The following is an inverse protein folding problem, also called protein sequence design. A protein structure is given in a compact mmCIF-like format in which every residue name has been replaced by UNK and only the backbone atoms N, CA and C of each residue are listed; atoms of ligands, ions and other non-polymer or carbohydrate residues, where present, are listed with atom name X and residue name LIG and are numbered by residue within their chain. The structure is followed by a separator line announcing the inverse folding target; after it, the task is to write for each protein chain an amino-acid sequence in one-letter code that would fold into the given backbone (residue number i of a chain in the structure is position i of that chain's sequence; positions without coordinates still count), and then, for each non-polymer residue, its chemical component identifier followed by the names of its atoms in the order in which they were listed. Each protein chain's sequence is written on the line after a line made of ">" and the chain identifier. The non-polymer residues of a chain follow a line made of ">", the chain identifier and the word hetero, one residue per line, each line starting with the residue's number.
data_IF_997701677269
#
_entry.id   IF_997701677269
#
_cell.length_a   1.000
_cell.length_b   1.000
_cell.length_c   1.000
_cell.angle_alpha   90.00
_cell.angle_beta   90.00
_cell.angle_gamma   90.00
#
_symmetry.space_group_name_H-M   'P 1'
#
loop_
_entity.id
_entity.type
_entity.pdbx_description
1 polymer ?
#
# COMPACT_ATOMS: atom_id res chain seq x y z
N UNK A 1 6.39 6.12 32.29
CA UNK A 1 6.84 4.78 32.67
C UNK A 1 5.73 3.43 31.81
N UNK A 2 5.34 3.94 30.79
CA UNK A 2 4.37 2.51 30.34
C UNK A 2 4.87 2.15 28.91
N UNK A 3 5.26 0.84 29.36
CA UNK A 3 5.79 0.28 28.55
C UNK A 3 4.59 -0.23 27.24
N UNK A 4 4.67 0.16 25.88
CA UNK A 4 4.36 -0.32 25.05
C UNK A 4 3.91 -2.31 24.83
N UNK A 5 3.34 -2.47 25.03
CA UNK A 5 3.10 -3.91 24.33
C UNK A 5 3.50 -3.94 23.16
N UNK A 6 4.79 -5.09 23.21
CA UNK A 6 5.32 -5.54 21.65
C UNK A 6 3.94 -5.47 21.02
N UNK A 7 3.70 -5.38 19.40
CA UNK A 7 2.71 -5.65 18.46
C UNK A 7 2.34 -6.78 18.60
N UNK A 8 3.02 -7.96 19.03
CA UNK A 8 2.70 -9.70 18.79
C UNK A 8 2.19 -9.99 20.22
N UNK A 9 1.82 -9.30 21.10
CA UNK A 9 1.46 -9.48 22.50
C UNK A 9 -0.19 -9.04 22.21
N UNK A 10 -0.52 -7.54 21.76
CA UNK A 10 -1.97 -6.80 21.68
C UNK A 10 -2.52 -7.99 20.24
N UNK A 11 -1.63 -7.81 19.38
CA UNK A 11 -2.45 -8.85 18.35
C UNK A 11 -2.75 -10.02 18.67
N UNK A 12 -2.01 -10.79 19.92
CA UNK A 12 -2.30 -11.90 20.70
C UNK A 12 -3.78 -11.30 21.87
N UNK A 13 -3.85 -10.43 22.49
CA UNK A 13 -4.56 -10.39 23.12
C UNK A 13 -6.39 -9.99 22.43
N UNK A 14 -6.10 -9.73 21.12
CA UNK A 14 -7.16 -9.23 20.75
C UNK A 14 -7.71 -10.40 19.85
N UNK A 15 -6.89 -11.81 19.35
CA UNK A 15 -6.87 -12.56 19.12
C UNK A 15 -7.73 -13.93 20.10
N UNK A 16 -7.15 -13.62 21.41
CA UNK A 16 -7.66 -14.16 22.78
C UNK A 16 -9.15 -13.74 23.12
N UNK A 17 -9.65 -12.18 22.91
CA UNK A 17 -10.74 -11.91 23.24
C UNK A 17 -11.46 -12.05 22.21
N UNK A 18 -11.18 -12.16 20.85
CA UNK A 18 -12.58 -12.61 19.80
C UNK A 18 -12.63 -14.47 20.25
N UNK A 19 -11.41 -15.01 20.30
CA UNK A 19 -11.44 -16.22 20.98
C UNK A 19 -12.76 -16.79 22.46
N UNK A 20 -12.55 -15.71 22.86
CA UNK A 20 -13.26 -16.04 24.14
C UNK A 20 -14.86 -15.20 23.77
N UNK A 21 -15.03 -14.79 23.34
CA UNK A 21 -16.20 -14.04 22.22
C UNK A 21 -17.06 -14.93 21.84
N UNK A 22 -16.16 -15.41 21.03
CA UNK A 22 -16.73 -16.57 20.28
C UNK A 22 -16.83 -18.20 21.11
N UNK A 23 -16.43 -18.44 21.91
CA UNK A 23 -16.85 -19.66 22.91
C UNK A 23 -17.76 -19.34 23.61
N UNK A 24 -17.47 -18.16 24.38
CA UNK A 24 -18.97 -18.17 25.25
C UNK A 24 -20.16 -17.36 24.18
N UNK A 25 -20.04 -17.34 23.31
CA UNK A 25 -21.13 -16.78 22.23
C UNK A 25 -21.81 -18.33 21.48
N UNK A 26 -21.37 -18.95 21.66
CA UNK A 26 -21.19 -21.26 21.10
C UNK A 26 -21.96 -21.45 22.33
N UNK A 27 -20.78 -21.36 23.84
CA UNK A 27 -21.65 -21.51 24.99
C UNK A 27 -23.05 -20.69 25.17
N UNK A 28 -23.48 -20.17 25.09
CA UNK A 28 -24.97 -19.93 25.23
C UNK A 28 -25.71 -20.19 24.39
N UNK A 29 -25.09 -20.61 22.89
CA UNK A 29 -26.34 -21.25 21.55
C UNK A 29 -26.25 -23.21 22.35
N UNK A 30 -25.56 -23.08 22.85
CA UNK A 30 -25.46 -24.49 23.08
C UNK A 30 -26.40 -24.94 24.31
N UNK A 31 -25.72 -24.31 25.23
CA UNK A 31 -26.93 -24.30 26.83
C UNK A 31 -28.40 -23.96 26.25
N UNK A 32 -28.79 -22.26 25.55
CA UNK A 32 -30.12 -22.28 24.66
C UNK A 32 -30.59 -23.53 24.35
N UNK A 33 -29.84 -24.00 23.54
CA UNK A 33 -30.19 -25.37 22.81
C UNK A 33 -30.73 -26.46 23.46
N UNK A 34 -29.52 -27.11 24.36
CA UNK A 34 -29.76 -28.05 25.57
C UNK A 34 -31.11 -27.77 26.40
N UNK A 35 -31.28 -26.49 26.76
CA UNK A 35 -32.40 -26.17 27.53
C UNK A 35 -33.63 -26.47 27.05
N UNK A 36 -33.68 -25.71 25.90
CA UNK A 36 -34.88 -26.29 25.06
C UNK A 36 -35.17 -27.69 24.22
N UNK A 37 -34.18 -28.44 24.88
CA UNK A 37 -34.13 -29.60 24.37
C UNK A 37 -34.50 -30.41 25.43
N UNK A 38 -33.92 -30.35 26.79
CA UNK A 38 -34.09 -30.57 27.45
C UNK A 38 -35.48 -30.30 29.08
N UNK A 39 -35.95 -28.88 28.69
CA UNK A 39 -37.25 -28.61 29.50
C UNK A 39 -38.27 -29.49 28.44
N UNK A 40 -37.94 -30.00 27.70
CA UNK A 40 -38.91 -31.00 26.67
C UNK A 40 -39.86 -32.06 27.77
N UNK A 41 -39.72 -32.50 28.83
CA UNK A 41 -40.46 -33.66 29.79
C UNK A 41 -41.24 -33.47 30.82
N UNK A 42 -42.03 -31.78 30.88
CA UNK A 42 -42.83 -31.87 31.76
C UNK A 42 -43.66 -30.72 31.36
N UNK A 43 -44.12 -30.96 30.21
CA UNK A 43 -45.23 -29.68 29.65
C UNK A 43 -46.38 -30.50 29.00
N UNK A 44 -47.83 -31.06 29.34
CA UNK A 44 -48.82 -31.10 28.46
C UNK A 44 -49.06 -30.15 27.71
N UNK A 45 -50.16 -30.20 26.69
CA UNK A 45 -50.66 -29.71 25.46
C UNK A 45 -51.79 -28.18 26.01
N UNK A 46 -50.79 -27.04 26.27
CA UNK A 46 -51.21 -25.65 26.51
C UNK A 46 -51.83 -24.95 25.44
N UNK A 47 -52.73 -25.07 24.44
CA UNK A 47 -53.76 -24.06 24.07
C UNK A 47 -53.03 -22.74 22.96
N UNK A 48 -53.72 -22.68 21.58
CA UNK A 48 -53.53 -21.56 20.63
C UNK A 48 -53.53 -20.54 20.73
N UNK A 49 -52.61 -19.76 20.32
CA UNK A 49 -52.07 -18.06 20.72
C UNK A 49 -50.57 -17.92 21.25
N UNK A 50 -49.82 -17.00 20.97
CA UNK A 50 -49.74 -16.10 19.53
C UNK A 50 -47.80 -15.74 19.49
N UNK A 51 -47.43 -17.32 19.60
CA UNK A 51 -45.88 -17.24 19.36
C UNK A 51 -45.60 -17.68 17.97
N UNK A 52 -45.86 -17.78 16.93
CA UNK A 52 -45.88 -17.52 15.74
C UNK A 52 -45.45 -16.44 15.32
N UNK A 53 -46.12 -15.32 15.47
CA UNK A 53 -45.77 -14.03 15.08
C UNK A 53 -44.43 -13.61 15.46
N UNK A 54 -44.35 -13.96 16.73
CA UNK A 54 -42.82 -13.09 17.25
C UNK A 54 -41.56 -14.04 16.78
N UNK A 55 -41.63 -14.95 16.08
CA UNK A 55 -40.56 -16.18 15.74
C UNK A 55 -40.31 -15.48 14.64
N UNK A 56 -41.35 -15.27 13.62
CA UNK A 56 -41.27 -14.93 11.87
C UNK A 56 -40.82 -13.50 12.23
N UNK A 57 -41.40 -12.49 12.60
CA UNK A 57 -40.83 -11.77 12.80
C UNK A 57 -39.49 -10.91 13.64
N UNK A 58 -38.76 -11.78 14.63
CA UNK A 58 -37.35 -12.18 14.73
C UNK A 58 -36.49 -12.51 13.92
N UNK A 59 -37.01 -13.02 12.91
CA UNK A 59 -36.24 -14.00 11.38
C UNK A 59 -36.28 -12.83 10.46
N UNK A 60 -37.68 -12.36 10.72
CA UNK A 60 -37.31 -11.07 9.27
C UNK A 60 -36.44 -10.07 9.53
N UNK A 61 -36.32 -10.12 10.92
CA UNK A 61 -35.69 -8.18 11.48
C UNK A 61 -34.18 -9.05 11.31
N UNK A 62 -33.56 -10.24 11.71
CA UNK A 62 -32.49 -10.82 11.62
C UNK A 62 -31.90 -10.54 10.35
N UNK A 63 -32.80 -11.20 8.92
CA UNK A 63 -32.72 -11.02 8.00
C UNK A 63 -32.19 -9.43 7.36
N UNK A 64 -33.26 -8.64 7.68
CA UNK A 64 -33.10 -7.15 7.14
C UNK A 64 -31.58 -6.88 7.53
N UNK A 65 -31.31 -6.76 8.97
CA UNK A 65 -30.10 -6.29 9.74
C UNK A 65 -29.22 -7.03 8.91
N UNK A 66 -29.09 -8.47 8.47
CA UNK A 66 -27.98 -9.03 7.86
C UNK A 66 -27.62 -8.52 6.27
N UNK A 67 -28.92 -8.12 5.32
CA UNK A 67 -29.03 -7.78 4.14
C UNK A 67 -28.38 -5.99 4.06
N UNK A 68 -28.66 -5.38 5.34
CA UNK A 68 -27.45 -4.50 5.74
C UNK A 68 -26.39 -4.13 6.11
N UNK A 69 -26.16 -5.08 7.02
CA UNK A 69 -24.27 -6.04 7.28
C UNK A 69 -23.85 -5.80 5.86
N UNK A 70 -24.46 -7.13 5.12
CA UNK A 70 -23.61 -7.36 3.35
C UNK A 70 -23.20 -5.68 2.97
N UNK A 71 -24.20 -4.63 3.37
CA UNK A 71 -24.15 -3.92 2.01
C UNK A 71 -22.78 -2.43 3.10
N UNK A 72 -23.08 -2.52 4.47
CA UNK A 72 -21.45 -2.45 5.05
C UNK A 72 -20.39 -2.72 4.82
N UNK A 73 -20.95 -4.15 4.64
CA UNK A 73 -19.48 -4.66 4.48
C UNK A 73 -18.87 -4.41 2.70
N UNK A 74 -19.65 -4.83 1.91
CA UNK A 74 -19.47 -4.37 0.71
C UNK A 74 -18.63 -2.87 0.23
N UNK A 75 -19.14 -2.04 1.20
CA UNK A 75 -18.84 -0.85 1.13
C UNK A 75 -17.23 -0.63 2.13
N UNK A 76 -16.85 -0.96 2.88
CA UNK A 76 -15.94 -1.54 3.85
C UNK A 76 -15.03 -1.76 2.82
N UNK A 77 -15.15 -2.92 2.35
CA UNK A 77 -14.23 -3.96 1.33
C UNK A 77 -13.74 -3.04 0.37
N UNK A 78 -14.45 -2.25 -0.30
CA UNK A 78 -14.41 -1.27 -1.28
C UNK A 78 -13.25 -0.01 -0.84
N UNK A 79 -13.65 0.31 0.53
CA UNK A 79 -12.98 1.49 0.78
C UNK A 79 -11.35 1.14 1.20
N UNK A 80 -11.32 -0.39 1.61
CA UNK A 80 -10.08 -0.95 2.31
C UNK A 80 -9.04 -1.30 1.09
N UNK A 81 -9.59 -1.49 -0.41
CA UNK A 81 -9.29 -2.03 -1.42
C UNK A 81 -8.63 -0.60 -1.73
N UNK A 82 -9.41 0.44 -2.13
CA UNK A 82 -9.82 2.02 -2.55
C UNK A 82 -7.89 2.37 -2.07
N UNK A 83 -8.27 2.38 -0.57
CA UNK A 83 -6.91 2.86 0.34
C UNK A 83 -5.99 2.40 -0.15
N UNK A 84 -5.57 0.72 -0.21
CA UNK A 84 -4.47 -0.20 -0.70
C UNK A 84 -4.12 0.16 -2.01
N UNK A 85 -5.00 0.97 -3.24
CA UNK A 85 -4.51 1.18 -4.26
C UNK A 85 -3.70 2.04 -4.31
N UNK A 86 -4.00 3.02 -3.54
CA UNK A 86 -3.69 4.69 -3.16
C UNK A 86 -2.45 4.07 -2.91
N UNK A 87 -1.71 3.23 -2.11
CA UNK A 87 -0.46 2.66 -0.94
C UNK A 87 0.43 2.52 -2.47
N UNK A 88 -0.31 1.46 -3.40
CA UNK A 88 0.10 0.84 -4.72
C UNK A 88 0.86 1.63 -5.69
N UNK A 89 0.20 2.79 -6.42
CA UNK A 89 -0.02 3.71 -6.72
C UNK A 89 1.24 4.97 -5.91
N UNK A 90 1.38 5.25 -4.63
CA UNK A 90 2.26 5.78 -4.18
C UNK A 90 3.62 5.49 -4.27
N UNK A 91 3.81 4.33 -3.90
CA UNK A 91 4.98 3.43 -3.70
C UNK A 91 5.89 2.95 -5.30
N UNK A 92 4.83 2.73 -6.32
CA UNK A 92 5.14 2.83 -7.53
C UNK A 92 5.78 4.19 -8.32
N UNK A 93 4.95 5.24 -8.30
CA UNK A 93 5.67 6.51 -8.43
C UNK A 93 7.13 6.83 -7.28
N UNK A 94 7.09 6.64 -6.25
CA UNK A 94 8.03 6.18 -5.59
C UNK A 94 9.33 5.98 -6.41
N UNK A 95 9.24 4.64 -6.56
CA UNK A 95 10.41 4.07 -7.55
C UNK A 95 10.66 3.95 -8.65
N UNK A 96 9.25 4.46 -9.32
CA UNK A 96 9.78 5.33 -10.67
C UNK A 96 10.82 6.29 -10.31
N UNK A 97 10.68 7.44 -9.50
CA UNK A 97 11.49 8.43 -9.20
C UNK A 97 12.72 8.05 -9.05
N UNK A 98 13.14 7.20 -8.16
CA UNK A 98 13.93 6.43 -7.61
C UNK A 98 15.14 5.94 -8.38
N UNK A 99 14.03 4.95 -9.10
CA UNK A 99 15.07 4.13 -10.50
C UNK A 99 15.55 5.41 -11.26
N UNK A 100 14.54 6.06 -11.79
CA UNK A 100 14.64 7.36 -12.23
C UNK A 100 16.16 8.44 -12.08
N UNK A 101 16.33 8.51 -10.65
CA UNK A 101 17.62 9.34 -10.40
C UNK A 101 18.58 8.18 -10.93
N UNK A 102 18.84 7.25 -10.26
CA UNK A 102 20.08 5.95 -10.41
C UNK A 102 19.97 6.02 -12.24
N UNK A 103 18.74 5.86 -12.93
CA UNK A 103 19.27 5.55 -14.51
C UNK A 103 20.05 7.07 -14.67
N UNK A 104 18.99 8.31 -14.33
CA UNK A 104 20.29 9.57 -15.22
C UNK A 104 21.61 9.87 -14.43
N UNK A 105 21.85 9.55 -13.62
CA UNK A 105 23.51 9.47 -12.93
C UNK A 105 24.04 8.12 -13.66
N UNK A 106 23.69 7.39 -13.70
CA UNK A 106 24.37 6.19 -14.63
C UNK A 106 24.48 6.67 -16.20
N UNK A 107 23.85 6.95 -16.78
CA UNK A 107 23.57 7.39 -18.43
C UNK A 107 24.69 8.49 -18.39
N UNK A 108 24.59 10.05 -17.22
CA UNK A 108 25.14 11.06 -17.86
C UNK A 108 26.64 10.51 -17.53
N UNK A 109 27.00 9.36 -16.09
CA UNK A 109 28.70 9.42 -16.08
C UNK A 109 28.78 8.81 -16.93
N UNK A 110 28.23 7.53 -17.44
CA UNK A 110 28.51 7.17 -19.11
C UNK A 110 29.15 8.30 -20.18
N UNK A 111 28.33 9.21 -20.25
CA UNK A 111 28.48 10.16 -21.31
C UNK A 111 29.90 10.63 -20.87
N UNK A 112 29.92 11.45 -19.76
CA UNK A 112 30.42 12.34 -19.48
C UNK A 112 32.12 11.30 -19.50
N UNK A 113 32.10 10.00 -18.89
CA UNK A 113 33.66 9.39 -19.05
C UNK A 113 34.07 8.58 -20.16
N UNK A 114 33.28 8.35 -21.15
CA UNK A 114 33.45 7.75 -22.11
C UNK A 114 33.13 8.36 -23.52
N UNK A 115 31.64 9.07 -23.51
CA UNK A 115 31.49 9.61 -24.94
C UNK A 115 32.04 10.76 -25.07
N UNK A 116 32.75 11.88 -23.68
CA UNK A 116 32.99 13.15 -23.94
C UNK A 116 34.85 13.11 -24.08
N UNK A 117 35.35 11.62 -23.12
CA UNK A 117 36.50 11.72 -23.46
C UNK A 117 36.96 11.21 -24.58
N UNK A 118 36.67 10.60 -25.48
CA UNK A 118 36.22 9.67 -27.39
C UNK A 118 36.43 10.96 -28.25
N UNK A 119 35.33 12.09 -27.82
CA UNK A 119 35.53 13.20 -28.37
C UNK A 119 36.72 14.18 -28.53
N UNK A 120 36.70 14.40 -26.58
CA UNK A 120 38.17 15.23 -26.77
C UNK A 120 39.54 14.67 -27.16
N UNK A 121 39.57 13.15 -27.10
CA UNK A 121 40.65 12.71 -27.58
C UNK A 121 41.33 12.78 -29.09
N UNK A 122 40.04 12.82 -29.85
CA UNK A 122 39.82 12.82 -31.41
C UNK A 122 40.67 14.61 -31.66
N UNK A 123 39.56 15.40 -30.92
CA UNK A 123 40.15 17.13 -30.82
C UNK A 123 41.55 17.03 -30.04
N UNK A 124 41.69 16.32 -29.13
CA UNK A 124 43.31 16.50 -28.93
C UNK A 124 44.22 16.37 -30.04
N UNK A 125 44.04 15.13 -30.92
CA UNK A 125 45.01 14.66 -31.79
C UNK A 125 44.85 15.70 -33.37
N UNK A 126 43.44 16.51 -33.29
CA UNK A 126 43.55 17.38 -34.32
C UNK A 126 43.59 18.51 -34.53
N UNK A 127 43.58 18.93 -33.03
CA UNK A 127 44.14 20.13 -32.39
C UNK A 127 45.30 20.47 -32.15
N UNK A 128 46.19 19.77 -31.97
CA UNK A 128 47.71 19.23 -31.13
C UNK A 128 48.62 20.11 -31.91
N UNK A 129 48.57 21.37 -32.97
CA UNK A 129 49.45 22.32 -33.28
C UNK A 129 49.12 23.60 -32.90
N UNK A 130 48.25 24.09 -31.95
CA UNK A 130 47.58 25.15 -31.36
C UNK A 130 47.49 24.86 -29.48
N UNK A 131 48.68 24.81 -28.94
CA UNK A 131 48.43 24.66 -27.52
C UNK A 131 47.64 25.38 -26.79
N UNK A 132 46.95 26.64 -26.56
CA UNK A 132 45.92 27.12 -26.34
C UNK A 132 44.46 26.22 -26.14
N UNK A 133 44.15 25.84 -27.55
CA UNK A 133 42.77 24.88 -27.75
C UNK A 133 43.14 23.29 -26.50
N UNK A 134 44.78 23.29 -27.08
CA UNK A 134 44.58 21.48 -25.89
C UNK A 134 44.69 22.23 -24.24
N UNK A 135 45.10 23.52 -24.04
CA UNK A 135 44.69 23.60 -22.55
C UNK A 135 42.85 23.79 -22.08
N UNK A 136 42.12 23.97 -23.15
CA UNK A 136 40.60 24.15 -23.17
C UNK A 136 40.15 22.77 -23.05
N UNK A 137 40.78 22.01 -23.85
CA UNK A 137 40.01 20.78 -23.75
C UNK A 137 40.57 19.74 -22.62
N UNK A 138 41.83 19.97 -21.98
CA UNK A 138 42.18 19.47 -20.91
C UNK A 138 41.23 20.25 -19.69
N UNK A 139 41.42 20.91 -20.29
CA UNK A 139 40.24 21.93 -18.56
C UNK A 139 38.90 21.71 -18.77
N UNK A 140 38.18 21.04 -19.95
CA UNK A 140 36.99 20.47 -20.01
C UNK A 140 36.96 18.78 -19.62
N UNK A 141 37.98 18.08 -19.44
CA UNK A 141 38.00 17.21 -19.43
C UNK A 141 37.88 16.95 -17.80
N UNK A 142 38.77 18.00 -16.88
CA UNK A 142 38.87 18.12 -15.44
C UNK A 142 37.46 18.48 -14.84
N UNK A 143 36.50 19.35 -15.58
CA UNK A 143 35.42 19.65 -15.19
C UNK A 143 34.29 18.23 -15.32
N UNK A 144 34.73 17.58 -16.05
CA UNK A 144 34.33 16.42 -16.44
C UNK A 144 34.00 15.48 -15.49
N UNK A 145 35.51 15.27 -15.00
CA UNK A 145 35.71 14.46 -13.65
C UNK A 145 35.27 14.57 -12.55
N UNK A 146 35.11 16.53 -12.52
CA UNK A 146 34.45 16.99 -11.12
C UNK A 146 33.07 16.39 -11.68
N UNK A 147 32.32 16.59 -13.00
CA UNK A 147 30.70 16.10 -12.69
C UNK A 147 30.73 14.61 -12.28
N UNK A 148 31.76 14.04 -12.95
CA UNK A 148 31.46 12.42 -12.19
C UNK A 148 31.19 12.36 -11.04
N UNK A 149 31.95 12.81 -10.07
CA UNK A 149 32.87 12.94 -8.44
C UNK A 149 31.26 13.30 -8.08
N UNK A 150 30.66 14.44 -8.38
CA UNK A 150 29.89 14.80 -7.74
C UNK A 150 28.70 14.13 -7.81
N UNK A 151 28.28 13.34 -9.11
CA UNK A 151 26.87 12.32 -9.31
C UNK A 151 27.65 11.15 -8.73
N UNK A 152 28.75 10.80 -8.44
CA UNK A 152 29.13 9.46 -8.04
C UNK A 152 28.94 9.50 -6.00
N UNK A 153 28.75 10.75 -5.78
CA UNK A 153 28.15 11.08 -4.14
C UNK A 153 26.94 11.30 -3.79
N UNK A 154 25.88 11.14 -4.84
CA UNK A 154 24.64 11.11 -4.38
C UNK A 154 24.65 9.27 -3.99
N UNK A 155 23.16 8.92 -3.45
CA UNK A 155 22.75 7.77 -2.45
C UNK A 155 22.52 7.03 -3.72
N UNK A 156 23.04 5.83 -3.66
CA UNK A 156 22.00 4.67 -4.95
C UNK A 156 20.97 4.12 -4.07
N UNK A 157 19.97 4.49 -5.10
CA UNK A 157 18.47 3.74 -4.62
C UNK A 157 18.15 2.72 -4.55
N UNK A 158 18.69 1.78 -5.59
CA UNK A 158 18.65 0.49 -6.08
C UNK A 158 18.35 -0.85 -5.34
N UNK A 159 18.65 -0.09 -3.94
CA UNK A 159 18.58 -1.40 -2.60
C UNK A 159 17.11 -1.25 -2.30
N UNK A 160 16.57 0.62 -1.74
CA UNK A 160 15.14 0.87 -1.76
C UNK A 160 14.24 0.94 -2.68
N UNK A 161 14.72 0.95 -4.22
CA UNK A 161 13.63 0.71 -5.30
C UNK A 161 13.41 -0.60 -5.26
N UNK A 162 14.41 -1.88 -4.80
CA UNK A 162 14.44 -3.15 -5.13
C UNK A 162 13.26 -3.55 -3.49
N UNK A 163 13.37 -3.27 -2.69
CA UNK A 163 12.12 -3.62 -1.65
C UNK A 163 11.16 -2.66 -2.07
N UNK A 164 10.61 -1.26 -1.81
CA UNK A 164 9.43 -1.37 -2.21
C UNK A 164 8.69 -1.80 -3.99
N UNK A 165 9.62 -2.27 -4.29
CA UNK A 165 8.74 -3.19 -5.29
C UNK A 165 7.96 -4.48 -4.68
N UNK A 166 9.55 -5.73 -3.84
CA UNK A 166 8.58 -6.29 -3.39
C UNK A 166 7.96 -6.16 -2.38
N UNK A 167 7.81 -5.19 -1.93
CA UNK A 167 6.81 -4.11 -0.99
C UNK A 167 5.16 -4.47 -1.47
N UNK A 168 5.01 -3.36 -2.71
CA UNK A 168 4.45 -3.25 -3.39
C UNK A 168 3.66 -4.91 -4.28
N UNK A 169 4.13 -5.64 -4.69
CA UNK A 169 3.98 -6.81 -4.88
C UNK A 169 3.64 -8.12 -4.13
N UNK A 170 3.83 -7.56 -2.65
CA UNK A 170 3.32 -8.64 -1.51
C UNK A 170 2.00 -8.17 -1.32
N UNK A 171 2.05 -6.93 -1.02
CA UNK A 171 1.00 -5.37 -0.55
C UNK A 171 -0.78 -6.23 -1.35
N UNK A 172 -0.14 -6.12 -2.88
CA UNK A 172 -1.31 -6.40 -3.72
C UNK A 172 -1.48 -8.01 -3.81
N UNK A 173 -0.82 -8.86 -4.01
CA UNK A 173 -1.10 -10.56 -3.53
C UNK A 173 -1.86 -10.52 -2.43
N UNK A 174 -1.29 -9.96 -1.53
CA UNK A 174 -2.70 -10.23 0.07
C UNK A 174 -4.05 -9.37 -0.52
N UNK A 175 -3.69 -8.53 -1.03
CA UNK A 175 -5.56 -7.31 -1.30
C UNK A 175 -6.20 -8.06 -2.30
N UNK A 176 -5.60 -8.67 -3.44
CA UNK A 176 -6.68 -9.46 -4.18
C UNK A 176 -7.22 -10.61 -3.51
N UNK A 177 -6.52 -11.24 -2.42
CA UNK A 177 -7.28 -12.53 -2.17
C UNK A 177 -8.13 -12.00 -0.55
N UNK A 178 -7.95 -11.22 -0.39
CA UNK A 178 -8.74 -10.38 1.21
C UNK A 178 -9.90 -10.16 0.22
N UNK A 179 -9.90 -9.22 -0.72
CA UNK A 179 -10.93 -8.71 -1.59
C UNK A 179 -11.75 -10.15 -1.93
N UNK A 180 -11.23 -10.96 -2.63
CA UNK A 180 -12.00 -11.92 -3.70
C UNK A 180 -12.40 -12.67 -1.87
N UNK A 181 -11.87 -12.82 -1.11
CA UNK A 181 -12.51 -13.55 0.04
C UNK A 181 -13.86 -12.87 0.71
N UNK A 182 -13.86 -11.90 1.09
CA UNK A 182 -14.94 -10.64 1.52
C UNK A 182 -16.33 -11.08 0.23
N UNK A 183 -15.92 -10.90 -0.94
CA UNK A 183 -16.63 -11.31 -2.55
C UNK A 183 -17.53 -12.18 -2.07
N UNK A 184 -16.83 -13.75 -1.98
CA UNK A 184 -17.23 -14.85 -1.39
C UNK A 184 -17.75 -15.21 -0.18
N UNK A 185 -17.33 -14.42 1.01
CA UNK A 185 -18.19 -14.13 2.38
C UNK A 185 -19.63 -13.64 1.87
N UNK A 186 -19.83 -12.14 1.59
CA UNK A 186 -21.24 -11.91 1.22
C UNK A 186 -21.99 -12.63 0.46
N UNK A 187 -21.88 -13.47 -0.63
CA UNK A 187 -22.22 -14.57 -1.31
C UNK A 187 -22.90 -15.54 -0.02
N UNK A 188 -22.20 -16.10 0.59
CA UNK A 188 -22.02 -17.39 1.71
C UNK A 188 -23.54 -16.60 2.53
N UNK A 189 -23.17 -15.70 3.15
CA UNK A 189 -24.36 -14.92 3.71
C UNK A 189 -25.63 -14.45 3.49
N UNK A 190 -25.48 -14.32 2.07
CA UNK A 190 -26.93 -13.99 1.02
C UNK A 190 -27.37 -15.21 1.09
N UNK A 191 -26.94 -16.57 0.68
CA UNK A 191 -27.33 -17.65 0.57
C UNK A 191 -27.88 -18.44 1.79
N UNK A 192 -27.25 -18.19 2.64
CA UNK A 192 -27.68 -18.77 4.02
C UNK A 192 -29.07 -18.12 4.32
N UNK A 193 -28.93 -16.44 3.97
CA UNK A 193 -29.90 -15.73 4.44
C UNK A 193 -31.48 -16.37 3.91
N UNK A 194 -30.96 -16.48 2.27
CA UNK A 194 -31.87 -17.13 1.00
C UNK A 194 -32.76 -18.61 1.58
N UNK A 195 -31.65 -19.67 2.48
CA UNK A 195 -32.16 -20.26 2.78
C UNK A 195 -32.79 -20.32 3.70
N UNK A 196 -32.91 -19.58 5.08
CA UNK A 196 -33.36 -19.25 6.27
C UNK A 196 -35.01 -19.08 5.82
N UNK A 197 -35.33 -17.68 4.63
CA UNK A 197 -36.55 -17.66 4.03
C UNK A 197 -37.03 -18.58 3.42
N UNK A 198 -36.36 -19.26 2.92
CA UNK A 198 -37.16 -20.08 2.12
C UNK A 198 -37.83 -21.72 3.12
N UNK A 199 -36.90 -21.58 4.01
CA UNK A 199 -37.14 -23.09 5.14
C UNK A 199 -37.84 -22.49 5.62
N UNK A 200 -38.46 -21.54 5.93
CA UNK A 200 -39.49 -20.73 6.53
C UNK A 200 -40.58 -20.89 6.06
N UNK A 201 -40.78 -20.76 4.83
CA UNK A 201 -42.04 -20.27 3.99
C UNK A 201 -42.26 -21.83 3.35
N UNK A 202 -41.45 -22.48 3.20
CA UNK A 202 -42.30 -23.91 2.44
C UNK A 202 -42.12 -25.04 3.81
N UNK A 203 -41.52 -24.56 4.86
CA UNK A 203 -41.40 -25.37 6.19
C UNK A 203 -40.80 -26.94 5.99
N UNK A 204 -40.09 -26.05 5.37
CA UNK A 204 -39.54 -27.80 5.17
C UNK A 204 -38.47 -28.08 6.07
N UNK A 205 -37.98 -29.23 7.08
CA UNK A 205 -36.84 -29.61 7.45
C UNK A 205 -35.57 -29.77 7.12
N UNK A 206 -35.19 -30.17 6.07
CA UNK A 206 -34.12 -30.64 5.22
C UNK A 206 -33.64 -29.23 5.23
N UNK A 207 -34.60 -28.25 4.36
CA UNK A 207 -33.99 -26.53 4.30
C UNK A 207 -33.37 -26.15 5.66
N UNK A 208 -34.69 -26.43 6.65
CA UNK A 208 -33.75 -25.50 7.55
C UNK A 208 -32.50 -26.55 8.60
N UNK A 209 -31.83 -27.72 8.40
CA UNK A 209 -31.21 -28.51 8.54
C UNK A 209 -30.14 -27.71 8.00
N UNK A 210 -29.91 -27.56 6.63
CA UNK A 210 -29.06 -26.83 5.87
C UNK A 210 -28.62 -25.61 6.30
N UNK A 211 -29.50 -25.06 6.52
CA UNK A 211 -29.81 -23.69 7.23
C UNK A 211 -28.83 -23.46 8.36
N UNK A 212 -29.10 -24.38 9.39
CA UNK A 212 -28.53 -24.78 10.73
C UNK A 212 -27.06 -24.54 10.17
N UNK A 213 -26.55 -25.72 9.74
CA UNK A 213 -25.27 -26.22 9.34
C UNK A 213 -24.46 -25.21 8.70
N UNK A 214 -24.40 -24.39 7.49
CA UNK A 214 -24.43 -23.13 6.64
C UNK A 214 -24.05 -22.04 7.67
N UNK A 215 -25.45 -21.71 8.57
CA UNK A 215 -25.62 -20.44 9.76
C UNK A 215 -24.46 -20.51 11.01
N UNK A 216 -24.35 -22.00 11.28
CA UNK A 216 -23.24 -22.23 12.16
C UNK A 216 -21.42 -22.01 11.63
N UNK A 217 -21.32 -22.04 10.25
CA UNK A 217 -20.10 -21.86 9.56
C UNK A 217 -19.52 -20.70 9.71
N UNK A 218 -21.01 -19.59 8.75
CA UNK A 218 -21.20 -18.08 8.42
C UNK A 218 -20.84 -17.77 10.03
N UNK A 219 -21.29 -17.98 11.12
CA UNK A 219 -20.92 -17.41 12.64
C UNK A 219 -19.73 -17.73 13.14
N UNK A 220 -18.92 -18.79 12.35
CA UNK A 220 -17.85 -19.03 12.92
C UNK A 220 -16.68 -17.77 11.81
N UNK A 221 -16.83 -18.02 10.50
CA UNK A 221 -16.37 -17.36 9.95
C UNK A 221 -16.50 -15.48 10.06
N UNK A 222 -17.71 -15.35 10.36
CA UNK A 222 -18.01 -14.24 11.06
C UNK A 222 -16.58 -13.70 12.00
N UNK A 223 -16.59 -14.44 13.19
CA UNK A 223 -16.19 -14.18 14.58
C UNK A 223 -14.39 -14.47 14.11
N UNK A 224 -13.75 -15.36 12.71
CA UNK A 224 -12.93 -15.23 12.51
C UNK A 224 -12.44 -13.67 11.60
N UNK A 225 -13.04 -13.24 10.83
CA UNK A 225 -12.92 -12.03 10.20
C UNK A 225 -12.97 -11.04 10.87
N UNK A 226 -13.67 -11.06 12.05
CA UNK A 226 -13.80 -9.47 13.28
C UNK A 226 -12.43 -10.08 14.02
N UNK A 227 -11.63 -10.59 14.57
CA UNK A 227 -10.42 -10.84 14.84
C UNK A 227 -9.61 -10.49 13.71
N UNK A 228 -9.35 -10.77 12.62
CA UNK A 228 -8.27 -10.84 11.48
C UNK A 228 -8.57 -9.44 11.13
N UNK A 229 -9.96 -8.55 11.05
CA UNK A 229 -9.75 -6.84 10.69
C UNK A 229 -9.37 -6.21 11.80
N UNK A 230 -9.79 -6.51 12.94
CA UNK A 230 -9.55 -6.06 14.07
C UNK A 230 -8.08 -5.83 14.63
N UNK A 231 -7.60 -7.18 14.33
CA UNK A 231 -6.22 -7.22 14.53
C UNK A 231 -5.04 -6.42 13.22
N UNK A 232 -5.43 -6.34 11.98
CA UNK A 232 -5.24 -5.48 11.18
C UNK A 232 -5.72 -4.28 11.10
N UNK A 233 -6.79 -3.77 11.67
CA UNK A 233 -7.20 -2.22 11.99
C UNK A 233 -6.23 -2.15 13.32
N UNK A 234 -5.96 -2.92 14.06
CA UNK A 234 -4.88 -1.76 15.13
C UNK A 234 -3.35 -2.04 14.78
N UNK A 235 -3.02 -3.30 13.65
CA UNK A 235 -1.55 -3.21 13.39
C UNK A 235 -1.33 -1.76 12.47
N UNK A 236 -2.40 -1.38 12.01
CA UNK A 236 -2.22 -0.37 10.97
C UNK A 236 -2.28 0.95 11.47
N UNK A 237 -3.10 1.27 12.39
CA UNK A 237 -3.58 2.21 13.22
C UNK A 237 -1.96 2.35 14.24
N UNK A 238 -1.57 1.84 14.75
CA UNK A 238 -0.03 1.68 15.33
C UNK A 238 0.76 2.80 14.73
N UNK A 239 1.01 1.52 13.14
CA UNK A 239 1.77 2.52 12.27
C UNK A 239 1.66 4.03 12.34
N UNK A 240 0.60 4.14 11.61
CA UNK A 240 -0.21 5.52 11.37
C UNK A 240 -0.05 6.56 12.73
N UNK A 241 0.31 5.89 14.11
CA UNK A 241 0.96 7.17 14.94
C UNK A 241 2.21 7.51 15.49
N UNK A 242 3.19 6.95 14.43
CA UNK A 242 4.58 7.27 14.22
C UNK A 242 5.20 6.44 13.12
N UNK A 243 4.87 6.96 11.97
CA UNK A 243 4.89 6.37 10.46
C UNK A 243 6.35 6.95 9.93
N UNK A 244 6.98 8.19 10.29
CA UNK A 244 8.05 8.71 10.30
C UNK A 244 9.39 8.01 10.78
N UNK A 245 9.05 7.56 11.94
CA UNK A 245 10.02 6.54 12.96
C UNK A 245 10.27 5.16 11.94
N UNK A 246 8.97 4.53 11.51
CA UNK A 246 9.06 3.02 10.98
C UNK A 246 9.67 3.37 9.64
N UNK A 247 9.46 3.90 9.35
CA UNK A 247 10.20 4.50 7.56
C UNK A 247 11.78 4.59 8.02
N UNK A 248 12.54 5.61 8.85
CA UNK A 248 13.78 5.78 9.32
C UNK A 248 14.53 4.45 9.87
N UNK A 249 13.84 3.66 10.61
CA UNK A 249 14.44 2.10 11.14
C UNK A 249 14.49 1.27 9.88
N UNK A 250 13.51 1.48 9.17
CA UNK A 250 13.21 0.59 8.35
C UNK A 250 14.82 0.92 6.84
N UNK A 251 14.89 2.17 6.75
CA UNK A 251 15.83 2.83 5.53
C UNK A 251 17.50 2.93 6.03
N UNK A 252 17.69 2.91 7.45
CA UNK A 252 18.35 3.32 7.96
C UNK A 252 20.22 2.39 7.36
N UNK A 253 19.53 0.97 6.42
CA UNK A 253 20.97 0.85 6.26
C UNK A 253 20.99 1.07 4.95
N UNK A 254 20.47 1.85 3.81
CA UNK A 254 20.38 2.03 2.73
C UNK A 254 20.85 3.45 2.22
N UNK A 255 19.72 4.35 2.93
CA UNK A 255 20.03 5.83 2.99
C UNK A 255 20.09 6.65 3.95
N UNK A 256 21.47 7.59 3.78
CA UNK A 256 21.50 8.33 5.56
C UNK A 256 20.34 9.07 6.05
N UNK A 257 20.41 9.03 7.44
CA UNK A 257 19.27 9.35 7.68
C UNK A 257 18.77 11.00 7.53
N UNK A 258 20.03 11.64 7.42
CA UNK A 258 19.33 13.37 6.90
C UNK A 258 18.93 13.28 5.24
N UNK A 259 19.26 12.60 4.59
CA UNK A 259 18.52 12.22 3.12
C UNK A 259 16.87 11.76 3.44
N UNK A 260 16.34 10.97 4.24
CA UNK A 260 15.88 10.47 4.88
C UNK A 260 14.46 11.56 5.45
N UNK A 261 15.59 12.39 5.90
CA UNK A 261 14.78 13.01 6.84
C UNK A 261 14.14 14.55 5.92
N UNK A 262 15.29 14.26 4.87
CA UNK A 262 14.64 15.60 3.87
C UNK A 262 13.19 15.02 2.99
N UNK A 263 13.58 14.05 2.77
CA UNK A 263 11.62 13.90 1.94
C UNK A 263 10.96 13.16 3.01
N UNK A 264 10.66 13.28 4.03
CA UNK A 264 9.84 13.15 5.11
C UNK A 264 9.27 14.29 5.71
N UNK A 265 9.65 15.04 5.79
CA UNK A 265 9.44 16.43 6.04
C UNK A 265 9.50 17.63 5.18
N UNK A 266 10.00 17.48 4.28
CA UNK A 266 10.42 18.31 3.23
C UNK A 266 9.90 20.09 3.34
N UNK A 267 10.22 20.54 4.46
CA UNK A 267 9.77 22.09 5.36
C UNK A 267 10.73 22.74 4.69
N UNK A 268 10.62 23.84 4.58
CA UNK A 268 11.44 25.53 3.38
C UNK A 268 12.58 25.90 4.25
N UNK A 269 12.69 25.25 6.02
CA UNK A 269 13.67 25.35 6.78
C UNK A 269 14.67 24.29 6.45
N UNK A 270 14.54 23.42 6.00
CA UNK A 270 15.42 22.40 5.86
C UNK A 270 16.23 22.57 4.33
N UNK A 271 17.59 22.59 3.97
CA UNK A 271 18.64 22.58 3.03
C UNK A 271 18.88 21.40 2.45
N UNK A 272 18.37 21.81 1.17
CA UNK A 272 18.22 20.37 0.17
C UNK A 272 20.27 19.48 0.17
N UNK A 273 20.22 18.67 0.65
CA UNK A 273 21.75 17.71 0.81
C UNK A 273 22.40 17.74 -0.36
N UNK A 274 21.64 17.87 -1.40
CA UNK A 274 21.86 17.58 -3.29
C UNK A 274 22.65 19.01 -3.62
N UNK A 275 22.35 19.91 -2.85
CA UNK A 275 22.39 21.33 -3.25
C UNK A 275 23.62 21.92 -4.24
N UNK A 276 24.98 21.37 -3.05
CA UNK A 276 26.03 21.55 -3.48
C UNK A 276 26.38 20.66 -4.83
N UNK A 277 26.28 19.56 -4.63
CA UNK A 277 25.96 18.55 -5.75
C UNK A 277 25.96 18.83 -6.92
N UNK A 278 24.44 19.29 -7.61
CA UNK A 278 24.04 19.79 -8.10
C UNK A 278 24.66 21.27 -8.60
N UNK A 279 24.83 21.88 -7.86
CA UNK A 279 25.83 23.43 -8.21
C UNK A 279 26.54 23.48 -8.79
N UNK A 280 27.30 22.51 -8.50
CA UNK A 280 28.55 22.42 -8.78
C UNK A 280 28.66 21.76 -10.35
N UNK A 281 27.60 20.43 -10.57
CA UNK A 281 27.28 20.33 -11.57
C UNK A 281 26.87 20.81 -12.89
N UNK A 282 25.57 21.81 -12.12
CA UNK A 282 25.51 23.22 -13.26
C UNK A 282 26.63 24.06 -13.19
N UNK A 283 27.86 24.14 -12.55
CA UNK A 283 28.66 25.09 -13.23
C UNK A 283 29.52 24.55 -13.84
N UNK A 284 30.15 23.11 -13.99
CA UNK A 284 30.60 22.79 -14.67
C UNK A 284 30.22 22.55 -16.04
N UNK A 285 28.99 22.37 -15.82
CA UNK A 285 28.43 22.27 -17.17
C UNK A 285 28.81 23.79 -18.06
N UNK A 286 27.99 24.64 -17.72
CA UNK A 286 27.76 25.76 -18.36
C UNK A 286 29.09 26.26 -18.73
N UNK A 287 30.42 26.10 -17.99
CA UNK A 287 31.63 26.49 -18.52
C UNK A 287 32.06 25.66 -19.66
N UNK A 288 32.01 24.16 -19.58
CA UNK A 288 31.93 23.53 -20.57
C UNK A 288 31.07 24.13 -21.88
N UNK A 289 30.05 24.29 -21.98
CA UNK A 289 29.04 25.16 -22.92
C UNK A 289 29.67 26.20 -23.70
N UNK A 290 30.67 27.22 -23.18
CA UNK A 290 31.02 28.36 -23.16
C UNK A 290 32.63 27.98 -23.66
N UNK A 291 33.55 27.33 -23.19
CA UNK A 291 34.38 26.47 -23.77
C UNK A 291 34.19 26.70 -25.02
N UNK A 292 33.23 25.20 -25.48
CA UNK A 292 33.04 24.36 -26.11
C UNK A 292 32.63 25.32 -27.80
N UNK A 293 31.82 26.47 -26.96
CA UNK A 293 30.86 27.44 -28.54
C UNK A 293 32.04 28.24 -28.70
N UNK A 294 32.98 28.41 -27.87
CA UNK A 294 34.34 29.37 -28.14
C UNK A 294 35.48 28.83 -29.26
N UNK A 295 35.44 27.51 -28.77
CA UNK A 295 36.16 26.43 -30.06
C UNK A 295 35.46 26.21 -30.66
N UNK A 296 34.27 26.49 -31.30
CA UNK A 296 33.10 26.29 -32.52
C UNK A 296 33.64 27.59 -33.25
N UNK A 297 33.41 28.69 -32.56
CA UNK A 297 33.89 30.00 -33.43
C UNK A 297 34.76 30.48 -33.62
N UNK A 298 36.11 30.13 -33.25
CA UNK A 298 37.58 29.95 -33.13
C UNK A 298 38.44 29.22 -34.29
N UNK A 299 37.82 27.20 -33.70
CA UNK A 299 38.87 26.42 -34.08
C UNK A 299 38.72 26.21 -35.26
N UNK A 300 36.94 26.32 -36.00
CA UNK A 300 36.65 25.29 -37.29
C UNK A 300 36.82 26.14 -38.58
N UNK A 301 36.97 27.50 -38.63
CA UNK A 301 38.02 28.01 -39.92
C UNK A 301 39.33 27.68 -40.26
N UNK A 302 40.20 27.35 -38.93
CA UNK A 302 41.12 26.83 -39.10
C UNK A 302 41.27 25.19 -38.99
N UNK A 303 40.28 24.32 -38.47
CA UNK A 303 40.66 22.98 -38.37
C UNK A 303 39.28 22.35 -38.75
N UNK A 304 38.86 22.75 -40.33
CA UNK A 304 37.18 22.26 -40.61
C UNK A 304 36.98 20.47 -40.00
N UNK A 305 38.09 19.51 -39.93
CA UNK A 305 37.97 18.28 -39.71
C UNK A 305 37.60 18.39 -38.17
N UNK A 306 37.67 18.94 -37.58
CA UNK A 306 37.36 18.98 -36.09
C UNK A 306 35.55 19.24 -35.82
N UNK A 307 34.75 19.85 -36.73
CA UNK A 307 33.32 19.83 -36.76
C UNK A 307 32.58 19.05 -36.36
N UNK A 308 32.80 17.54 -36.20
CA UNK A 308 32.12 16.55 -36.28
C UNK A 308 32.18 16.26 -34.51
N UNK A 309 33.56 16.82 -33.90
CA UNK A 309 34.07 16.01 -32.42
C UNK A 309 33.26 17.10 -31.96
N UNK A 310 33.44 18.42 -32.40
CA UNK A 310 32.96 19.86 -31.36
C UNK A 310 31.27 19.83 -31.75
N UNK A 311 31.11 19.41 -32.12
CA UNK A 311 29.48 19.20 -32.53
C UNK A 311 29.10 18.21 -31.37
N UNK A 312 29.69 17.00 -31.39
CA UNK A 312 29.39 16.10 -30.82
C UNK A 312 29.58 16.05 -29.31
N UNK A 313 30.53 17.15 -28.65
CA UNK A 313 30.79 17.33 -27.19
C UNK A 313 29.73 18.35 -27.35
N UNK A 314 29.00 19.42 -28.01
CA UNK A 314 28.34 20.78 -27.76
C UNK A 314 26.33 19.45 -27.69
N UNK A 315 26.40 18.63 -28.52
CA UNK A 315 25.23 17.37 -28.48
C UNK A 315 25.47 16.95 -26.61
N UNK A 316 26.48 16.07 -26.68
CA UNK A 316 26.32 15.45 -25.33
C UNK A 316 26.31 16.55 -24.06
N UNK A 317 26.80 17.97 -23.91
CA UNK A 317 26.58 18.38 -23.27
C UNK A 317 25.42 19.31 -22.85
N UNK A 318 24.54 19.42 -24.34
CA UNK A 318 23.07 19.88 -24.04
C UNK A 318 22.06 18.57 -23.23
N UNK A 319 22.80 17.20 -23.86
CA UNK A 319 21.75 15.78 -23.35
C UNK A 319 22.23 15.80 -21.79
N UNK A 320 23.05 16.14 -21.30
CA UNK A 320 23.73 16.80 -19.73
C UNK A 320 22.77 17.30 -19.24
N UNK A 321 22.49 18.39 -19.66
CA UNK A 321 21.96 19.72 -19.34
C UNK A 321 20.20 19.45 -18.92
N UNK A 322 19.93 18.75 -20.30
CA UNK A 322 18.16 17.68 -19.95
C UNK A 322 17.99 17.15 -18.73
N UNK A 323 19.56 16.44 -18.83
CA UNK A 323 19.54 15.00 -17.91
C UNK A 323 19.35 15.96 -16.05
N UNK A 324 20.71 17.47 -15.95
CA UNK A 324 20.93 17.58 -14.83
C UNK A 324 19.56 18.70 -14.61
N UNK A 325 18.46 19.17 -15.20
CA UNK A 325 17.53 19.52 -14.92
C UNK A 325 15.90 18.27 -14.55
N UNK A 326 16.26 17.19 -14.66
CA UNK A 326 15.15 16.12 -15.12
C UNK A 326 16.06 15.97 -13.25
N UNK A 327 16.90 15.66 -13.04
CA UNK A 327 17.72 15.08 -11.93
C UNK A 327 16.98 16.12 -10.49
N UNK A 328 17.68 17.52 -11.02
CA UNK A 328 17.11 18.53 -10.03
C UNK A 328 15.71 18.02 -9.50
N UNK A 329 14.70 17.99 -10.40
CA UNK A 329 12.50 17.81 -10.32
C UNK A 329 12.96 16.52 -9.32
N UNK A 330 14.12 15.66 -9.90
CA UNK A 330 13.44 13.82 -8.95
C UNK A 330 13.94 13.80 -7.92
N UNK A 331 15.17 14.60 -7.43
CA UNK A 331 15.82 15.14 -5.70
C UNK A 331 15.35 16.16 -4.98
N UNK A 332 14.42 17.00 -5.63
CA UNK A 332 13.34 17.84 -5.01
C UNK A 332 12.68 16.84 -3.78
N UNK A 333 12.19 17.31 -2.86
CA UNK A 333 11.88 16.43 -1.69
C UNK A 333 10.36 16.41 -2.21
N UNK A 334 9.72 17.60 -2.75
CA UNK A 334 8.20 17.60 -3.19
C UNK A 334 7.45 16.60 -3.47
N UNK A 335 8.20 15.81 -4.62
CA UNK A 335 7.67 15.18 -4.96
C UNK A 335 7.15 13.65 -4.72
N UNK A 336 8.38 13.15 -3.87
CA UNK A 336 8.90 12.18 -2.84
C UNK A 336 7.88 12.11 -1.30
N UNK A 337 7.77 12.98 -1.03
CA UNK A 337 6.99 13.32 0.17
C UNK A 337 4.96 13.30 -0.20
N UNK A 338 5.16 14.10 -1.51
CA UNK A 338 3.49 13.55 -1.58
C UNK A 338 3.49 12.07 -2.07
N UNK A 339 4.14 11.67 -2.82
CA UNK A 339 3.61 9.91 -2.77
C UNK A 339 3.86 9.56 -1.38
N UNK A 340 4.92 9.88 -0.26
CA UNK A 340 4.41 9.37 1.14
C UNK A 340 3.22 10.14 1.69
N UNK A 341 3.32 11.34 1.58
CA UNK A 341 1.75 11.48 2.16
C UNK A 341 0.65 10.56 1.35
N UNK A 342 0.44 10.46 0.34
CA UNK A 342 -0.59 9.97 -0.67
C UNK A 342 -0.92 8.29 0.04
N UNK A 343 0.35 7.71 -0.25
CA UNK A 343 0.57 6.60 0.72
C UNK A 343 -0.29 6.47 2.63
N UNK A 344 0.29 7.40 2.82
CA UNK A 344 -0.37 7.51 4.23
C UNK A 344 -1.80 7.35 4.46
N UNK A 345 -2.51 8.70 3.27
CA UNK A 345 -3.50 8.91 3.58
C UNK A 345 -4.64 7.92 3.28
N UNK A 346 -3.64 7.11 2.16
CA UNK A 346 -4.96 5.96 1.75
C UNK A 346 -4.40 4.98 2.89
N UNK A 347 -3.15 4.34 3.47
CA UNK A 347 -3.65 3.05 4.10
C UNK A 347 -4.04 3.94 5.82
N UNK A 348 -3.97 5.08 6.59
CA UNK A 348 -4.10 5.75 7.36
C UNK A 348 -5.94 5.97 7.58
N UNK A 349 -6.25 6.56 6.81
CA UNK A 349 -7.85 7.31 6.56
C UNK A 349 -8.49 6.11 5.95
N UNK A 350 -8.46 6.07 4.52
CA UNK A 350 -9.36 4.90 3.46
C UNK A 350 -9.48 3.29 4.12
N UNK A 351 -8.24 2.97 4.53
CA UNK A 351 -7.72 1.66 4.71
C UNK A 351 -8.33 1.30 5.73
N UNK A 352 -7.68 2.27 6.83
CA UNK A 352 -8.19 1.80 8.75
C UNK A 352 -9.89 2.00 8.67
N UNK A 353 -10.59 3.06 7.81
CA UNK A 353 -11.88 3.09 7.42
C UNK A 353 -12.63 2.01 7.21
N UNK A 354 -12.25 1.41 6.00
CA UNK A 354 -12.75 0.17 5.35
C UNK A 354 -12.79 -1.02 6.04
N UNK A 355 -11.24 -1.17 7.16
CA UNK A 355 -11.04 -2.20 7.97
C UNK A 355 -12.78 -1.75 9.09
N UNK A 356 -12.81 -0.74 9.77
CA UNK A 356 -14.09 -0.37 10.83
C UNK A 356 -15.48 -0.94 10.29
N UNK A 357 -15.60 -0.56 8.73
CA UNK A 357 -16.88 -0.79 9.01
C UNK A 357 -17.10 -2.69 8.02
N UNK A 358 -15.49 -3.06 8.00
CA UNK A 358 -15.06 -4.97 7.87
C UNK A 358 -15.81 -5.44 9.23
N UNK A 359 -15.17 -4.71 10.38
CA UNK A 359 -15.18 -5.39 11.82
C UNK A 359 -16.99 -5.36 12.02
N UNK A 360 -17.67 -3.91 11.91
CA UNK A 360 -19.21 -3.88 11.81
C UNK A 360 -20.05 -4.68 11.23
N UNK A 361 -19.40 -5.04 9.84
CA UNK A 361 -20.22 -5.94 9.33
C UNK A 361 -20.35 -7.96 9.84
N UNK A 362 -18.86 -7.60 10.16
CA UNK A 362 -18.86 -9.33 11.45
C UNK A 362 -19.87 -9.27 12.17
N UNK A 363 -19.78 -8.17 13.08
CA UNK A 363 -20.51 -8.00 14.50
C UNK A 363 -21.96 -8.12 13.69
N UNK A 364 -22.32 -7.35 13.18
CA UNK A 364 -23.67 -7.52 12.69
C UNK A 364 -24.50 -9.29 12.02
N UNK A 365 -23.37 -9.56 11.09
CA UNK A 365 -23.65 -11.45 10.84
C UNK A 365 -23.59 -11.97 12.07
N UNK A 366 -22.62 -11.70 12.35
CA UNK A 366 -22.54 -12.98 13.78
C UNK A 366 -23.84 -12.52 14.93
N UNK A 367 -24.05 -11.47 14.88
CA UNK A 367 -25.74 -11.20 15.93
C UNK A 367 -26.55 -11.54 15.12
N UNK A 368 -26.95 -11.54 13.95
CA UNK A 368 -27.82 -12.20 12.87
C UNK A 368 -28.07 -13.36 13.14
N UNK A 369 -26.67 -14.27 12.33
CA UNK A 369 -27.04 -15.71 12.65
C UNK A 369 -27.29 -16.25 14.37
N UNK A 370 -26.70 -15.60 14.96
CA UNK A 370 -26.96 -16.02 16.42
C UNK A 370 -28.35 -16.11 17.23
N UNK A 371 -28.66 -15.09 16.46
CA UNK A 371 -30.34 -14.88 16.53
C UNK A 371 -31.34 -15.83 15.40
N UNK A 372 -31.00 -16.26 14.07
CA UNK A 372 -31.81 -17.00 13.28
C UNK A 372 -31.63 -18.40 13.62
N UNK A 373 -30.37 -18.90 14.35
CA UNK A 373 -29.82 -20.21 15.06
C UNK A 373 -30.92 -20.90 16.40
N UNK A 374 -31.01 -19.15 17.29
CA UNK A 374 -31.90 -19.28 18.64
C UNK A 374 -33.57 -19.43 18.20
N UNK A 375 -33.74 -19.00 16.66
CA UNK A 375 -35.17 -18.87 16.78
C UNK A 375 -35.60 -20.72 15.46
N UNK A 376 -34.56 -21.17 15.02
CA UNK A 376 -34.72 -22.08 14.45
C UNK A 376 -35.32 -23.43 15.19
N UNK A 377 -35.43 -23.80 16.35
CA UNK A 377 -35.80 -24.59 17.47
C UNK A 377 -37.28 -24.54 17.54
N UNK A 378 -37.65 -23.66 17.49
CA UNK A 378 -38.51 -22.48 17.78
C UNK A 378 -40.12 -23.11 16.52
N UNK A 379 -39.09 -22.24 15.17
CA UNK A 379 -40.11 -22.35 14.39
C UNK A 379 -40.62 -23.91 13.73
N UNK A 380 -39.22 -24.97 14.12
CA UNK A 380 -39.03 -26.75 13.64
C UNK A 380 -40.52 -27.04 14.71
N UNK A 381 -41.00 -26.51 16.10
CA UNK A 381 -41.45 -27.12 17.52
C UNK A 381 -43.03 -27.06 17.04
N UNK A 382 -43.18 -25.34 15.99
CA UNK A 382 -44.71 -25.05 15.22
C UNK A 382 -44.63 -26.17 13.96
N UNK A 383 -43.82 -26.84 13.28
CA UNK A 383 -44.19 -26.81 12.31
C UNK A 383 -44.55 -28.61 12.44
N UNK A 384 -43.82 -29.03 13.70
CA UNK A 384 -44.26 -30.36 14.13
C UNK A 384 -45.51 -30.96 14.89
N UNK A 385 -46.60 -29.51 15.03
CA UNK A 385 -47.87 -29.79 15.98
C UNK A 385 -48.90 -29.51 15.08
N UNK A 386 -48.50 -29.39 13.34
CA UNK A 386 -49.67 -29.78 12.40
C UNK A 386 -49.43 -31.39 11.61
#
# INVERSE_FOLDING_TARGET
>A
ADCPLSPSQSLLFLGLVAAVCLGLNLLFLTVYLICLCCCKRDQEPETKRPHSCCVTWMAVTAGLICCAAVGIGFYGNSETNDGVYQLLYALDHANHTLTGIDSLVAGTTLQMRVGLEQHLARLNELLATRGDYLQTLKFMQQLAGSIVLQLSGLPVWRGTSTDLTALAGHIAYVEYYRWLAYLLFFILVLTVCLLACLGLAKRSRCLLTTMLCCGLLTLILSWASMAVDTAAAVGTSDFCVAPDKFIMNQTESDISAEVVHYYLYCDQSLSNPFQQALTVFQRSLTTMQIQIQGLIQFALPLFPTAEKDLLGVQQLLNSSETSLHQLTAMLDCRGLHKDYLDALIGICYDGVEGLLYLVLFSLLVAASFSTIICATPRAWKHFAGR
#
